data_IF_407512977137
#
_entry.id   IF_407512977137
#
_cell.length_a   1.000
_cell.length_b   1.000
_cell.length_c   1.000
_cell.angle_alpha   90.00
_cell.angle_beta   90.00
_cell.angle_gamma   90.00
#
_symmetry.space_group_name_H-M   'P 1'
#
loop_
_entity.id
_entity.type
_entity.pdbx_description
1 polymer ?
#
# COMPACT_ATOMS: atom_id res chain seq x y z
N UNK A 1 -16.85 -4.63 -15.13
CA UNK A 1 -16.65 -5.86 -15.71
C UNK A 1 -15.28 -6.33 -15.30
N UNK A 2 -15.55 -6.76 -13.96
CA UNK A 2 -14.39 -7.39 -12.97
C UNK A 2 -13.70 -8.27 -13.83
N UNK A 3 -12.05 -8.30 -14.29
CA UNK A 3 -11.11 -9.33 -14.52
C UNK A 3 -11.28 -10.08 -13.20
N UNK A 4 -10.60 -11.80 -13.62
CA UNK A 4 -10.14 -12.21 -12.25
C UNK A 4 -9.04 -11.72 -11.76
N UNK A 5 -8.09 -11.04 -12.49
CA UNK A 5 -6.86 -10.25 -11.72
C UNK A 5 -7.35 -9.13 -12.33
N UNK A 6 -6.16 -8.00 -11.48
CA UNK A 6 -5.74 -6.96 -11.88
C UNK A 6 -6.61 -5.72 -11.99
N UNK A 7 -7.92 -5.06 -11.20
CA UNK A 7 -8.81 -4.65 -11.79
C UNK A 7 -8.12 -3.34 -12.62
N UNK A 8 -7.79 -2.90 -11.89
CA UNK A 8 -6.34 -2.26 -12.57
C UNK A 8 -5.18 -1.85 -13.44
N UNK A 9 -4.12 -2.84 -12.99
CA UNK A 9 -3.16 -3.66 -13.56
C UNK A 9 -2.98 -5.15 -13.42
N UNK A 10 -2.65 -5.92 -14.18
CA UNK A 10 -2.64 -7.19 -13.80
C UNK A 10 -0.95 -7.32 -14.76
N UNK A 11 0.05 -7.34 -14.14
CA UNK A 11 1.78 -7.75 -14.46
C UNK A 11 2.24 -8.49 -13.87
N UNK A 12 3.13 -9.44 -14.83
CA UNK A 12 3.95 -10.13 -14.48
C UNK A 12 5.28 -9.62 -14.98
N UNK A 13 5.98 -8.99 -15.30
CA UNK A 13 7.36 -8.16 -15.57
C UNK A 13 7.73 -7.11 -14.79
N UNK A 14 8.87 -6.17 -15.21
CA UNK A 14 8.98 -5.04 -14.40
C UNK A 14 7.85 -4.09 -14.40
N UNK A 15 7.31 -3.67 -13.26
CA UNK A 15 6.28 -2.48 -13.58
C UNK A 15 7.08 -1.21 -12.62
N UNK A 16 7.08 0.02 -12.71
CA UNK A 16 7.14 1.43 -12.10
C UNK A 16 5.69 1.90 -12.11
N UNK A 17 5.21 2.15 -11.08
CA UNK A 17 4.32 3.07 -10.38
C UNK A 17 4.87 4.09 -9.73
N UNK A 18 4.67 5.37 -10.04
CA UNK A 18 5.00 6.78 -9.17
C UNK A 18 4.27 8.14 -9.63
N UNK A 19 4.12 8.55 -8.28
CA UNK A 19 2.94 9.89 -8.37
C UNK A 19 1.39 9.37 -8.98
N UNK A 20 1.09 8.27 -8.84
CA UNK A 20 -0.07 7.39 -9.48
C UNK A 20 -1.27 7.21 -8.70
N UNK A 21 -2.61 7.36 -8.93
CA UNK A 21 -3.82 6.71 -8.22
C UNK A 21 -4.38 5.09 -8.70
N UNK A 22 -4.52 4.73 -8.05
CA UNK A 22 -5.52 3.55 -8.38
C UNK A 22 -6.81 3.31 -7.47
N UNK A 23 -7.69 4.39 -7.80
CA UNK A 23 -9.03 4.34 -7.19
C UNK A 23 -10.12 3.11 -7.74
N UNK A 24 -11.08 2.64 -6.90
CA UNK A 24 -12.25 2.20 -7.26
C UNK A 24 -11.97 0.99 -8.21
N UNK A 25 -11.33 0.19 -8.30
CA UNK A 25 -10.66 -0.43 -9.18
C UNK A 25 -11.44 -2.07 -8.37
N UNK A 26 -11.70 -2.69 -9.15
CA UNK A 26 -12.38 -4.36 -9.11
C UNK A 26 -11.61 -5.34 -9.54
N UNK A 27 -11.33 -6.33 -9.02
CA UNK A 27 -11.00 -7.50 -9.53
C UNK A 27 -12.17 -8.58 -8.65
N UNK A 28 -12.46 -10.05 -9.12
CA UNK A 28 -13.09 -11.10 -8.67
C UNK A 28 -11.97 -11.93 -7.92
N UNK A 29 -10.84 -11.50 -7.94
CA UNK A 29 -10.37 -13.05 -7.22
C UNK A 29 -9.01 -12.37 -6.56
N UNK A 30 -8.32 -11.39 -7.55
CA UNK A 30 -6.71 -10.74 -6.75
C UNK A 30 -6.65 -9.41 -6.91
N UNK A 31 -5.94 -8.65 -6.29
CA UNK A 31 -5.44 -7.30 -6.76
C UNK A 31 -6.59 -6.55 -7.46
N UNK A 32 -7.26 -5.93 -6.33
CA UNK A 32 -8.79 -4.69 -6.88
C UNK A 32 -7.95 -3.85 -8.02
N UNK A 33 -6.75 -3.02 -6.97
CA UNK A 33 -5.92 -2.26 -7.83
C UNK A 33 -4.31 -3.02 -8.83
N UNK A 34 -3.91 -3.56 -8.06
CA UNK A 34 -2.93 -4.80 -9.12
C UNK A 34 -2.73 -5.89 -8.80
N UNK A 35 -2.96 -6.74 -9.48
CA UNK A 35 -2.02 -7.81 -9.82
C UNK A 35 -1.14 -8.13 -10.10
N UNK A 36 0.19 -9.04 -9.25
CA UNK A 36 1.57 -8.57 -9.57
C UNK A 36 1.99 -10.18 -9.54
N UNK A 37 2.30 -10.78 -10.23
CA UNK A 37 2.82 -12.47 -10.87
C UNK A 37 3.81 -12.71 -10.90
N UNK A 38 5.17 -11.99 -11.35
CA UNK A 38 6.50 -12.13 -11.24
C UNK A 38 7.09 -11.03 -11.66
N UNK A 39 8.53 -11.10 -11.11
CA UNK A 39 9.39 -9.68 -11.50
C UNK A 39 9.59 -8.80 -10.15
N UNK A 40 9.79 -7.33 -10.75
CA UNK A 40 9.90 -6.45 -9.49
C UNK A 40 8.64 -5.47 -9.88
N UNK A 41 8.15 -5.09 -8.97
CA UNK A 41 7.02 -3.82 -8.81
C UNK A 41 7.67 -2.58 -8.14
N UNK A 42 8.01 -1.39 -8.12
CA UNK A 42 8.03 -0.29 -7.81
C UNK A 42 7.06 0.46 -7.63
N UNK A 43 5.90 0.65 -6.42
CA UNK A 43 5.68 2.29 -5.92
C UNK A 43 5.84 2.88 -5.55
N UNK A 44 5.70 4.24 -5.64
CA UNK A 44 6.69 5.17 -5.25
C UNK A 44 5.41 6.44 -4.91
N UNK A 45 5.32 6.91 -4.18
CA UNK A 45 4.39 8.28 -4.11
C UNK A 45 3.08 8.15 -4.64
N UNK A 46 2.46 6.70 -4.12
CA UNK A 46 1.31 6.56 -5.45
C UNK A 46 -0.22 6.46 -3.96
N UNK A 47 -1.34 6.16 -4.46
CA UNK A 47 -2.19 5.84 -3.68
C UNK A 47 -2.82 4.84 -4.21
N UNK A 48 -3.35 4.13 -3.37
CA UNK A 48 -4.21 2.88 -3.71
C UNK A 48 -5.46 3.50 -2.78
N UNK A 49 -6.60 3.61 -3.70
CA UNK A 49 -8.29 3.94 -2.69
C UNK A 49 -9.24 3.21 -2.69
N UNK A 50 -10.13 2.89 -2.35
CA UNK A 50 -11.59 2.13 -2.53
C UNK A 50 -11.41 0.83 -3.62
N UNK A 51 -10.14 0.15 -3.91
CA UNK A 51 -9.94 -0.69 -4.80
C UNK A 51 -10.51 -2.40 -3.76
N UNK A 52 -11.12 -3.29 -4.63
CA UNK A 52 -11.21 -4.46 -4.33
C UNK A 52 -11.32 -5.50 -4.28
N UNK A 53 -11.09 -6.88 -4.48
CA UNK A 53 -10.85 -8.37 -4.84
C UNK A 53 -10.97 -9.05 -3.17
N UNK A 54 -10.65 -10.21 -3.82
CA UNK A 54 -10.85 -11.74 -3.16
C UNK A 54 -9.94 -11.10 -2.10
N UNK A 55 -8.31 -11.26 -2.54
CA UNK A 55 -6.83 -11.04 -1.98
C UNK A 55 -6.22 -10.15 -2.95
N UNK A 56 -6.05 -9.37 -1.79
CA UNK A 56 -4.80 -8.10 -2.11
C UNK A 56 -5.98 -7.02 -3.11
N UNK A 57 -6.72 -6.03 -1.89
CA UNK A 57 -8.11 -5.26 -2.36
C UNK A 57 -7.42 -3.94 -3.32
N UNK A 58 -5.85 -3.62 -2.77
CA UNK A 58 -4.99 -3.08 -3.05
C UNK A 58 -4.76 -3.67 -4.13
N UNK A 59 -3.37 -4.33 -3.42
CA UNK A 59 -2.06 -5.40 -4.34
C UNK A 59 -1.90 -6.71 -3.90
N UNK A 60 -2.21 -7.57 -4.77
CA UNK A 60 -1.64 -8.41 -4.62
C UNK A 60 -0.51 -9.41 -5.31
N UNK A 61 0.55 -9.80 -4.25
CA UNK A 61 1.72 -9.87 -4.70
C UNK A 61 2.40 -11.25 -4.89
N UNK A 62 2.95 -11.48 -6.16
CA UNK A 62 3.54 -12.98 -6.45
C UNK A 62 4.98 -12.98 -6.34
N UNK A 63 5.74 -11.51 -6.47
CA UNK A 63 6.84 -11.43 -7.12
C UNK A 63 7.58 -10.19 -5.81
N UNK A 64 8.31 -9.29 -6.21
CA UNK A 64 9.33 -8.43 -5.69
C UNK A 64 8.59 -7.49 -5.47
N UNK A 65 8.28 -6.66 -4.59
CA UNK A 65 7.28 -5.37 -3.96
C UNK A 65 7.67 -4.26 -3.26
N UNK A 66 8.31 -3.33 -4.10
CA UNK A 66 9.03 -2.45 -3.18
C UNK A 66 7.90 -1.23 -3.22
N UNK A 67 7.36 -0.34 -1.87
CA UNK A 67 6.68 0.51 -1.61
C UNK A 67 6.82 1.49 -1.18
N UNK A 68 6.99 2.59 -1.66
CA UNK A 68 7.49 3.38 -0.51
C UNK A 68 6.48 5.02 -0.75
N UNK A 69 6.88 5.53 0.41
CA UNK A 69 5.93 6.73 0.43
C UNK A 69 4.82 6.53 -0.37
N UNK A 70 3.64 5.95 0.01
CA UNK A 70 2.55 5.36 -0.46
C UNK A 70 1.26 5.10 0.57
N UNK A 71 0.31 5.49 0.17
CA UNK A 71 -0.90 5.32 1.09
C UNK A 71 -1.58 4.25 -0.21
N UNK A 72 -2.20 3.34 0.94
CA UNK A 72 -3.68 2.16 0.99
C UNK A 72 -4.46 2.61 1.63
N UNK A 73 -5.16 2.84 1.23
CA UNK A 73 -6.85 3.43 2.35
C UNK A 73 -8.45 3.07 1.62
N UNK A 74 -9.12 2.39 2.59
CA UNK A 74 -10.55 2.15 1.92
C UNK A 74 -10.21 0.96 0.96
N UNK A 75 -9.07 0.17 0.71
CA UNK A 75 -9.07 -1.11 -0.27
C UNK A 75 -9.77 -1.84 1.04
N UNK A 76 -10.64 -3.23 -0.04
CA UNK A 76 -11.01 -4.31 0.89
C UNK A 76 -10.97 -5.17 -0.15
N UNK A 77 -10.64 -6.53 1.11
CA UNK A 77 -10.42 -7.69 0.65
C UNK A 77 -11.61 -8.59 1.10
N UNK A 78 -12.63 -9.19 0.35
CA UNK A 78 -13.18 -10.36 0.90
C UNK A 78 -12.61 -11.59 1.34
N UNK A 79 -11.39 -11.85 1.32
CA UNK A 79 -10.86 -13.03 2.08
C UNK A 79 -9.67 -12.68 2.86
N UNK A 80 -8.88 -12.15 1.88
CA UNK A 80 -7.56 -11.57 2.72
C UNK A 80 -6.77 -10.75 2.38
N UNK A 81 -5.96 -9.37 2.93
CA UNK A 81 -5.36 -8.12 2.70
C UNK A 81 -5.89 -7.10 2.20
N UNK A 82 -6.64 -6.57 3.12
CA UNK A 82 -7.40 -5.17 2.39
C UNK A 82 -6.79 -4.23 1.07
N UNK A 83 -5.38 -3.54 2.36
CA UNK A 83 -3.99 -2.86 1.42
C UNK A 83 -3.42 -4.10 0.54
N UNK A 84 -2.74 -5.35 1.11
CA UNK A 84 -1.89 -5.59 0.51
C UNK A 84 -1.30 -7.04 0.97
N UNK A 85 -1.83 -8.27 -0.18
CA UNK A 85 -1.26 -9.77 0.44
C UNK A 85 -0.68 -10.08 -0.51
N UNK A 86 0.24 -10.48 0.47
CA UNK A 86 2.09 -10.94 -0.09
C UNK A 86 2.37 -12.16 0.21
N UNK A 87 2.59 -13.09 -0.85
CA UNK A 87 3.03 -14.20 -1.16
C UNK A 87 4.00 -14.16 -1.80
N UNK A 88 5.20 -13.26 -1.76
CA UNK A 88 6.52 -13.51 -1.98
C UNK A 88 7.59 -12.45 -1.47
N UNK A 89 8.16 -11.22 -1.81
CA UNK A 89 9.06 -10.29 -1.49
C UNK A 89 8.18 -9.30 -1.19
N UNK A 90 8.43 -8.23 0.26
CA UNK A 90 7.80 -7.27 0.05
C UNK A 90 8.51 -6.61 0.93
N UNK A 91 8.76 -5.39 0.51
CA UNK A 91 9.61 -3.94 0.88
C UNK A 91 8.71 -2.81 1.18
N UNK A 92 8.53 -2.40 2.70
CA UNK A 92 8.28 -1.31 3.17
C UNK A 92 8.36 0.01 3.49
N UNK A 93 8.69 1.09 2.87
CA UNK A 93 9.24 2.23 3.52
C UNK A 93 8.49 3.73 3.77
N UNK A 94 8.35 4.41 5.00
CA UNK A 94 7.16 5.17 4.65
C UNK A 94 5.47 5.27 4.07
N UNK A 95 5.33 4.47 4.92
CA UNK A 95 3.71 3.70 3.52
C UNK A 95 2.40 3.93 4.78
N UNK A 96 1.96 3.98 4.11
CA UNK A 96 0.49 4.58 5.24
C UNK A 96 -0.34 3.21 4.97
N UNK A 97 -1.30 2.61 5.70
CA UNK A 97 -2.06 1.59 5.72
C UNK A 97 -3.55 1.91 6.73
N UNK A 98 -4.43 1.94 5.88
CA UNK A 98 -5.81 2.40 6.69
C UNK A 98 -7.02 1.56 5.19
N UNK A 99 -6.16 0.47 5.60
CA UNK A 99 -7.74 -0.18 4.34
C UNK A 99 -8.91 -0.34 5.13
N UNK A 100 -10.38 -0.28 4.86
CA UNK A 100 -11.32 -0.94 4.98
C UNK A 100 -12.00 -1.80 5.96
N UNK A 101 -13.02 -1.80 6.22
CA UNK A 101 -13.38 -2.65 7.51
C UNK A 101 -13.11 -4.30 7.18
N UNK A 102 -12.93 -5.01 5.98
CA UNK A 102 -13.24 -5.97 5.62
C UNK A 102 -11.69 -6.03 4.98
N UNK A 103 -10.68 -6.78 5.75
CA UNK A 103 -9.16 -7.12 5.61
C UNK A 103 -8.07 -6.39 5.92
N UNK A 104 -7.40 -6.99 6.39
CA UNK A 104 -6.25 -6.93 7.63
C UNK A 104 -5.42 -5.68 6.27
N UNK A 105 -4.49 -4.83 6.75
CA UNK A 105 -4.11 -3.66 6.15
C UNK A 105 -2.64 -4.55 4.99
N UNK A 106 -2.00 -5.89 6.06
CA UNK A 106 -1.09 -6.58 5.13
C UNK A 106 -1.31 -7.77 5.67
N UNK A 107 -1.03 -8.38 4.80
CA UNK A 107 -0.92 -9.94 5.20
C UNK A 107 0.42 -10.77 3.82
N UNK A 108 1.34 -11.29 5.27
CA UNK A 108 2.66 -12.06 4.34
C UNK A 108 2.24 -13.38 4.88
N UNK A 109 1.69 -13.98 3.49
CA UNK A 109 0.92 -15.43 3.56
C UNK A 109 2.22 -16.62 3.09
N UNK A 110 3.44 -16.25 3.82
CA UNK A 110 4.61 -17.14 3.43
C UNK A 110 5.26 -16.77 2.45
N UNK A 111 5.57 -15.29 2.46
CA UNK A 111 6.63 -14.45 2.09
C UNK A 111 7.65 -13.61 2.62
N UNK A 112 8.95 -13.16 2.19
CA UNK A 112 9.37 -12.55 3.23
C UNK A 112 8.70 -10.73 3.45
N UNK A 113 8.70 -10.52 4.15
CA UNK A 113 8.38 -9.02 4.59
C UNK A 113 9.82 -8.23 5.51
N UNK A 114 10.00 -7.18 4.67
CA UNK A 114 11.03 -6.17 5.03
C UNK A 114 10.16 -5.04 5.65
N UNK A 115 10.50 -4.77 6.62
CA UNK A 115 10.10 -3.36 7.12
C UNK A 115 11.09 -2.39 7.30
N UNK A 116 11.19 -1.66 6.27
CA UNK A 116 12.32 -0.32 6.52
C UNK A 116 12.19 0.53 7.01
N UNK A 117 10.94 0.85 7.77
CA UNK A 117 10.84 2.25 8.70
C UNK A 117 9.87 2.78 8.20
N UNK A 118 9.25 3.47 9.48
CA UNK A 118 8.44 4.98 9.31
C UNK A 118 6.95 4.27 8.51
N UNK A 119 6.96 2.54 8.45
CA UNK A 119 5.41 2.66 7.75
C UNK A 119 4.12 2.91 9.77
N UNK A 120 3.15 3.42 8.89
CA UNK A 120 2.04 3.25 9.59
C UNK A 120 0.71 2.04 9.44
N UNK A 121 -0.01 1.79 10.37
CA UNK A 121 -1.14 0.79 9.96
C UNK A 121 -1.76 1.42 11.22
N UNK A 122 -3.29 1.63 10.37
CA UNK A 122 -4.15 1.54 11.69
C UNK A 122 -4.66 0.45 12.15
N UNK A 123 -4.24 -0.62 11.87
CA UNK A 123 -5.01 -1.94 12.51
C UNK A 123 -3.38 -2.44 12.85
N UNK A 124 -3.49 -3.95 13.41
CA UNK A 124 -2.27 -4.86 14.11
C UNK A 124 -2.05 -6.12 13.13
N UNK A 125 -2.18 -5.75 11.64
CA UNK A 125 -2.14 -6.92 10.87
C UNK A 125 -0.94 -6.61 9.89
N UNK A 126 0.20 -5.40 10.29
CA UNK A 126 1.42 -5.64 9.54
C UNK A 126 2.93 -6.02 10.25
N UNK A 127 2.58 -6.49 11.68
CA UNK A 127 3.56 -6.43 12.64
C UNK A 127 4.44 -5.87 12.61
N UNK A 128 4.75 -4.43 12.16
CA UNK A 128 5.54 -3.10 12.63
C UNK A 128 6.31 -3.51 13.28
N UNK A 129 7.64 -3.01 13.11
CA UNK A 129 8.22 -2.84 14.67
C UNK A 129 9.22 -1.54 14.02
N UNK A 130 10.13 -1.28 15.76
CA UNK A 130 11.05 0.05 15.58
C UNK A 130 10.86 1.22 15.26
N UNK A 131 10.50 1.88 14.19
CA UNK A 131 10.25 3.07 13.98
C UNK A 131 8.92 3.43 13.04
N UNK A 132 8.48 1.83 12.66
CA UNK A 132 7.02 1.93 12.09
C UNK A 132 6.30 1.64 13.34
N UNK A 133 4.82 1.85 13.31
CA UNK A 133 3.83 1.64 14.39
C UNK A 133 2.20 0.78 13.66
N UNK A 134 2.25 -0.25 14.31
CA UNK A 134 0.65 -0.57 14.20
C UNK A 134 -0.37 -0.24 14.93
N UNK A 135 -1.78 -0.15 14.69
CA UNK A 135 -2.69 0.83 15.23
C UNK A 135 -2.59 2.44 15.50
N UNK A 136 -2.04 2.76 14.76
CA UNK A 136 -1.94 4.03 14.46
C UNK A 136 -3.54 4.45 14.15
N UNK A 137 -3.36 6.67 14.66
CA UNK A 137 -4.40 6.98 14.54
C UNK A 137 -4.16 7.55 13.80
N UNK A 138 -4.65 7.44 12.05
CA UNK A 138 -4.45 7.89 10.68
C UNK A 138 -5.64 9.42 10.60
N UNK A 139 -6.71 9.20 10.99
CA UNK A 139 -7.80 10.52 10.55
C UNK A 139 -7.38 10.64 8.91
N UNK A 140 -7.10 10.03 8.24
CA UNK A 140 -6.90 10.25 6.84
C UNK A 140 -8.34 11.11 5.98
N UNK A 141 -8.23 12.33 5.44
CA UNK A 141 -9.82 12.60 4.60
C UNK A 141 -10.34 11.67 3.32
N UNK A 142 -10.69 12.05 2.85
CA UNK A 142 -11.29 11.26 1.65
C UNK A 142 -10.28 11.55 0.68
N UNK A 143 -10.90 10.77 -0.17
CA UNK A 143 -9.94 10.63 -1.91
C UNK A 143 -9.81 12.10 -2.24
N UNK A 144 -8.81 12.98 -2.28
CA UNK A 144 -9.17 14.51 -3.37
C UNK A 144 -8.22 14.88 -3.60
N UNK A 145 -8.49 15.92 -4.30
CA UNK A 145 -7.24 16.46 -4.94
C UNK A 145 -6.58 17.71 -3.78
N UNK A 146 -5.57 17.35 -3.37
CA UNK A 146 -4.87 17.44 -2.04
C UNK A 146 -3.94 18.46 -2.50
N UNK A 147 -4.19 18.94 -4.25
CA UNK A 147 -2.43 19.30 -4.56
C UNK A 147 -1.75 18.64 -5.27
N UNK A 148 -0.90 18.98 -6.01
CA UNK A 148 -0.21 17.92 -6.80
C UNK A 148 -0.37 17.53 -8.10
N UNK A 149 -0.30 16.27 -8.38
CA UNK A 149 -0.21 15.53 -10.19
C UNK A 149 -1.66 14.69 -9.81
N UNK A 150 -1.79 13.92 -8.87
CA UNK A 150 -3.21 12.86 -8.35
C UNK A 150 -3.98 13.30 -7.31
N UNK A 151 -4.90 12.52 -7.27
CA UNK A 151 -5.87 12.65 -6.01
C UNK A 151 -4.68 12.10 -4.67
N UNK A 152 -5.03 12.11 -3.56
CA UNK A 152 -4.61 11.78 -2.28
C UNK A 152 -5.24 11.78 -1.26
N UNK A 153 -5.21 11.04 -0.26
CA UNK A 153 -5.84 11.26 1.39
C UNK A 153 -5.19 12.25 2.08
N UNK A 154 -5.33 13.46 2.62
CA UNK A 154 -4.81 14.41 3.57
C UNK A 154 -4.73 13.79 5.10
N UNK A 155 -3.61 13.56 5.87
CA UNK A 155 -3.86 13.45 7.16
C UNK A 155 -4.51 14.48 7.84
N UNK A 156 -5.75 14.15 8.39
CA UNK A 156 -6.27 15.14 9.49
C UNK A 156 -5.26 15.65 10.69
N UNK A 157 -6.17 16.26 10.99
CA UNK A 157 -5.44 16.83 12.95
C UNK A 157 -5.50 16.12 13.54
N UNK A 158 -4.40 15.80 14.71
CA UNK A 158 -4.56 14.68 15.54
C UNK A 158 -3.38 12.94 15.17
N UNK A 159 -3.35 12.95 13.37
CA UNK A 159 -3.06 12.06 12.57
C UNK A 159 -1.82 11.50 13.04
N UNK A 160 -1.34 10.44 13.55
CA UNK A 160 0.54 10.06 13.90
C UNK A 160 0.92 9.96 12.56
N UNK A 161 0.18 9.85 11.50
CA UNK A 161 1.05 10.66 10.06
C UNK A 161 1.54 11.75 9.62
N UNK A 162 1.16 12.93 10.27
CA UNK A 162 1.90 14.32 10.55
C UNK A 162 3.05 14.39 11.46
N UNK A 163 4.23 14.33 10.49
CA UNK A 163 5.44 14.54 11.22
C UNK A 163 6.27 13.09 11.34
N UNK A 164 5.55 11.95 11.15
CA UNK A 164 5.78 10.78 11.79
C UNK A 164 7.17 10.52 10.99
N UNK A 165 8.34 10.94 9.86
CA UNK A 165 9.00 11.09 9.48
C UNK A 165 9.87 12.58 9.85
N UNK A 166 10.72 12.25 10.63
CA UNK A 166 11.74 13.60 10.94
C UNK A 166 12.12 13.77 9.27
N UNK A 167 12.16 15.73 9.62
CA UNK A 167 12.72 16.26 8.28
C UNK A 167 14.16 15.92 8.40
N UNK A 168 14.53 15.77 7.10
CA UNK A 168 16.13 15.37 6.68
C UNK A 168 16.21 13.90 6.78
N UNK A 169 15.36 13.01 7.17
CA UNK A 169 15.42 11.82 7.38
C UNK A 169 15.14 10.84 6.30
N UNK A 170 16.41 10.69 6.03
CA UNK A 170 16.71 9.76 4.58
C UNK A 170 15.90 8.06 4.82
N UNK A 171 15.01 7.84 4.01
CA UNK A 171 14.40 6.53 3.86
C UNK A 171 14.89 5.84 3.04
N UNK A 172 15.63 4.54 2.66
CA UNK A 172 15.85 3.82 1.79
C UNK A 172 15.06 2.42 1.52
N UNK A 173 14.71 2.28 0.23
CA UNK A 173 13.59 0.60 0.24
C UNK A 173 14.17 0.17 -0.41
N UNK A 174 14.90 -1.10 -1.13
CA UNK A 174 15.49 -1.99 -1.70
C UNK A 174 15.89 -1.22 -3.31
N UNK A 175 17.04 -0.14 -2.82
CA UNK A 175 17.88 0.44 -3.45
C UNK A 175 16.92 1.60 -3.51
N UNK A 176 16.19 1.85 -3.82
CA UNK A 176 15.56 3.22 -3.70
C UNK A 176 15.78 4.33 -2.52
N UNK A 177 16.10 5.28 -2.73
CA UNK A 177 15.74 6.55 -1.47
C UNK A 177 15.23 7.63 -1.68
N UNK A 178 14.87 8.55 -0.61
CA UNK A 178 14.21 9.53 -0.58
C UNK A 178 14.71 10.45 0.41
N UNK A 179 14.84 11.52 0.66
CA UNK A 179 14.88 12.77 1.94
C UNK A 179 13.97 13.70 2.37
N UNK A 180 13.43 13.19 3.42
CA UNK A 180 12.09 14.25 3.57
C UNK A 180 12.69 15.75 3.52
#
# INVERSE_FOLDING_TARGET
SATNYGGGINNFGTLMVTNSTFADNEATLSGGGINFGSGTLTALNSTFSGNTANYGGGIYNLGTLNVTNSTFADNEATISGGGIYNLSTLHLAGTIFAAGLNGDNCVNSGGTFNDNGYNLSDDASCGFLGTSADNATLNLGALADNGGTTQTHLPGAGSDAIGAIPIGTTISNNGTSWTC
#
